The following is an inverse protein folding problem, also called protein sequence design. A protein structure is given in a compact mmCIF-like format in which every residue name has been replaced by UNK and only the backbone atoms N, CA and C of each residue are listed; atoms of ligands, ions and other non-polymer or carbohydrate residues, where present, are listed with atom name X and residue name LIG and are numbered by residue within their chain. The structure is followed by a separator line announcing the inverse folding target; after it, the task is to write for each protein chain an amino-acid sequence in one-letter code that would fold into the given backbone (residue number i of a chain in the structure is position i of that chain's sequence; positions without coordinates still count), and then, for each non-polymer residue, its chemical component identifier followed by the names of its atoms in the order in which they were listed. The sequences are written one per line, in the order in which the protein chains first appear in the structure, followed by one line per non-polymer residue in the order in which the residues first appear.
data_IF_628231775534
#
_entry.id   IF_628231775534
#
_cell.length_a   1.000
_cell.length_b   1.000
_cell.length_c   1.000
_cell.angle_alpha   90.00
_cell.angle_beta   90.00
_cell.angle_gamma   90.00
#
_symmetry.space_group_name_H-M   'P 1'
#
loop_
_entity.id
_entity.type
_entity.pdbx_description
1 polymer ?
#
# COMPACT_ATOMS: atom_id res chain seq x y z
N UNK A 1 24.52 73.31 -23.42
CA UNK A 1 23.62 72.64 -23.48
C UNK A 1 23.65 71.37 -23.64
N UNK A 2 23.83 70.03 -22.58
CA UNK A 2 23.27 68.87 -22.77
C UNK A 2 22.65 68.10 -23.85
N UNK A 3 22.24 66.89 -23.85
CA UNK A 3 23.67 65.89 -24.48
C UNK A 3 22.78 64.49 -25.79
N UNK A 4 23.77 63.98 -25.65
CA UNK A 4 23.63 62.58 -27.15
C UNK A 4 22.50 61.65 -25.76
N UNK A 5 21.78 60.93 -26.42
CA UNK A 5 21.41 59.66 -26.10
C UNK A 5 21.70 58.47 -27.13
N UNK A 6 22.66 56.96 -26.11
CA UNK A 6 22.47 56.21 -27.15
C UNK A 6 21.48 55.32 -26.92
N UNK A 7 21.16 54.57 -28.27
CA UNK A 7 20.12 53.51 -28.20
C UNK A 7 20.99 52.51 -27.65
N UNK A 8 20.11 51.37 -26.77
CA UNK A 8 19.59 50.57 -25.57
C UNK A 8 20.87 49.26 -27.09
N UNK A 9 21.82 48.52 -26.40
CA UNK A 9 21.78 46.88 -25.97
C UNK A 9 20.85 46.62 -25.04
N UNK A 10 19.97 45.73 -25.65
CA UNK A 10 18.80 44.85 -24.83
C UNK A 10 18.15 43.49 -25.70
N UNK A 11 19.41 43.09 -25.87
CA UNK A 11 18.76 41.48 -26.65
C UNK A 11 19.53 40.38 -25.79
N UNK A 12 20.47 40.49 -24.89
CA UNK A 12 20.85 39.53 -24.55
C UNK A 12 20.40 38.31 -23.46
N UNK A 13 19.78 39.63 -22.58
CA UNK A 13 19.23 39.09 -21.08
C UNK A 13 17.76 37.88 -21.08
N UNK A 14 16.96 38.34 -22.12
CA UNK A 14 15.74 37.29 -22.73
C UNK A 14 16.18 35.39 -23.00
N UNK A 15 17.21 35.82 -23.76
CA UNK A 15 17.74 34.27 -24.64
C UNK A 15 18.24 33.45 -23.62
N UNK A 16 19.30 34.24 -22.87
CA UNK A 16 19.94 33.60 -21.88
C UNK A 16 19.00 33.26 -20.37
N UNK A 17 17.67 33.90 -19.64
CA UNK A 17 16.75 33.61 -19.07
C UNK A 17 16.33 32.12 -19.62
N UNK A 18 15.67 31.97 -21.07
CA UNK A 18 14.80 31.20 -21.82
C UNK A 18 16.21 29.63 -21.52
N UNK A 19 16.92 29.88 -21.87
CA UNK A 19 18.14 29.05 -22.15
C UNK A 19 18.34 28.14 -20.95
N UNK A 20 18.57 29.07 -19.64
CA UNK A 20 18.65 28.74 -18.09
C UNK A 20 17.28 28.15 -17.84
N UNK A 21 16.21 28.47 -18.42
CA UNK A 21 15.45 27.83 -17.58
C UNK A 21 14.84 25.83 -18.39
N UNK A 22 15.12 26.52 -19.42
CA UNK A 22 15.13 25.09 -20.38
C UNK A 22 16.20 24.21 -19.60
N UNK A 23 17.27 24.69 -19.74
CA UNK A 23 18.45 23.63 -18.64
C UNK A 23 17.99 23.02 -17.73
N UNK A 24 17.16 24.33 -16.31
CA UNK A 24 16.93 24.19 -15.20
C UNK A 24 15.80 22.72 -14.78
N UNK A 25 14.78 22.95 -16.49
CA UNK A 25 13.77 22.09 -16.35
C UNK A 25 14.26 20.51 -17.36
N UNK A 26 15.56 20.52 -18.02
CA UNK A 26 15.67 19.35 -18.42
C UNK A 26 16.27 18.85 -17.15
N UNK A 27 17.15 19.57 -16.27
CA UNK A 27 18.05 19.22 -15.22
C UNK A 27 16.74 18.78 -14.11
N UNK A 28 15.84 19.17 -13.97
CA UNK A 28 14.44 18.56 -12.83
C UNK A 28 14.14 17.19 -13.61
N UNK A 29 13.95 17.22 -14.62
CA UNK A 29 13.24 15.81 -15.59
C UNK A 29 14.50 14.83 -16.15
N UNK A 30 15.43 14.56 -15.14
CA UNK A 30 16.65 13.58 -15.21
C UNK A 30 16.70 13.26 -13.91
N UNK A 31 15.34 12.71 -13.25
CA UNK A 31 15.40 11.75 -12.22
C UNK A 31 15.86 9.99 -12.74
N UNK A 32 17.61 9.91 -12.51
CA UNK A 32 17.87 8.65 -13.25
C UNK A 32 17.54 7.46 -12.64
N UNK A 33 16.43 7.33 -13.05
CA UNK A 33 15.97 5.68 -12.87
C UNK A 33 17.19 4.87 -13.01
N UNK A 34 17.97 3.67 -12.38
CA UNK A 34 18.24 2.83 -12.93
C UNK A 34 18.18 2.30 -13.87
N UNK A 35 19.08 2.35 -15.36
CA UNK A 35 18.47 1.49 -16.42
C UNK A 35 18.25 0.10 -16.29
N UNK A 36 16.80 -0.04 -16.35
CA UNK A 36 16.59 -1.34 -16.05
C UNK A 36 15.21 -1.92 -15.39
N UNK A 37 14.34 -0.94 -14.28
CA UNK A 37 13.19 -0.94 -13.65
C UNK A 37 12.52 0.07 -13.59
N UNK A 38 11.48 0.26 -14.61
CA UNK A 38 10.42 1.08 -14.55
C UNK A 38 9.71 1.39 -13.59
N UNK A 39 9.16 0.23 -12.60
CA UNK A 39 8.27 -0.01 -11.60
C UNK A 39 9.44 0.69 -9.97
N UNK A 40 10.44 0.59 -10.35
CA UNK A 40 11.74 0.89 -9.10
C UNK A 40 11.47 2.44 -8.45
N UNK A 41 9.87 2.61 -8.20
CA UNK A 41 9.62 3.81 -7.37
C UNK A 41 8.48 3.93 -6.46
N UNK A 42 8.17 4.79 -5.44
CA UNK A 42 6.74 4.64 -4.55
C UNK A 42 6.03 4.41 -5.44
N UNK A 43 5.31 4.62 -6.54
CA UNK A 43 4.25 4.62 -7.19
C UNK A 43 4.11 3.50 -8.57
N UNK A 44 5.21 2.77 -8.13
CA UNK A 44 5.52 1.43 -8.62
C UNK A 44 4.27 0.30 -8.96
N UNK A 45 3.79 -0.03 -9.77
CA UNK A 45 3.11 -1.74 -9.62
C UNK A 45 4.02 -2.96 -8.50
N UNK A 46 3.39 -3.12 -8.15
CA UNK A 46 3.83 -4.01 -7.01
C UNK A 46 4.37 -5.48 -7.43
N UNK A 47 3.62 -6.00 -8.71
CA UNK A 47 3.96 -7.21 -9.17
C UNK A 47 4.83 -6.65 -10.40
N UNK A 48 4.54 -5.31 -10.86
CA UNK A 48 5.58 -5.07 -12.30
C UNK A 48 7.43 -4.89 -11.51
N UNK A 49 7.16 -4.57 -10.27
CA UNK A 49 8.37 -4.16 -9.41
C UNK A 49 9.19 -5.79 -9.16
N UNK A 50 8.15 -6.90 -8.48
CA UNK A 50 8.27 -7.75 -8.65
C UNK A 50 8.92 -8.85 -9.82
N UNK A 51 8.00 -8.33 -10.95
CA UNK A 51 8.25 -9.04 -11.88
C UNK A 51 9.94 -8.87 -12.75
N UNK A 52 10.07 -7.27 -13.07
CA UNK A 52 11.02 -7.11 -13.16
C UNK A 52 12.59 -7.32 -12.45
N UNK A 53 12.39 -7.49 -11.37
CA UNK A 53 13.31 -7.58 -10.15
C UNK A 53 13.61 -9.13 -9.83
N UNK A 54 12.60 -10.20 -10.79
CA UNK A 54 13.05 -11.90 -11.18
C UNK A 54 12.62 -12.39 -9.62
N UNK A 55 11.80 -11.49 -9.05
CA UNK A 55 10.94 -12.04 -7.26
C UNK A 55 9.74 -13.21 -7.91
N UNK A 56 8.75 -12.64 -9.04
CA UNK A 56 7.94 -13.30 -9.46
C UNK A 56 8.17 -13.95 -11.09
N UNK A 57 8.10 -14.93 -11.24
CA UNK A 57 7.95 -15.66 -12.85
C UNK A 57 6.42 -14.63 -13.60
N UNK A 58 5.77 -14.61 -13.38
CA UNK A 58 4.25 -13.40 -14.04
C UNK A 58 3.62 -12.94 -13.20
N UNK A 59 2.40 -12.16 -13.79
CA UNK A 59 2.26 -11.32 -12.82
C UNK A 59 0.80 -12.32 -12.30
N UNK A 60 1.00 -12.80 -10.99
CA UNK A 60 0.25 -13.83 -9.92
C UNK A 60 0.44 -13.10 -8.78
N UNK A 61 -1.23 -12.55 -7.96
CA UNK A 61 -0.66 -11.95 -6.68
C UNK A 61 -1.02 -13.08 -5.61
N UNK A 62 -0.79 -14.32 -6.14
CA UNK A 62 -0.78 -15.60 -5.24
C UNK A 62 1.10 -15.65 -4.88
N UNK A 63 1.84 -15.07 -6.19
CA UNK A 63 3.16 -15.59 -6.40
C UNK A 63 3.71 -14.74 -4.93
N UNK A 64 2.63 -13.36 -4.66
CA UNK A 64 3.38 -12.32 -3.73
C UNK A 64 3.61 -12.70 -2.36
N UNK A 65 4.69 -12.71 -1.71
CA UNK A 65 4.65 -12.98 -0.18
C UNK A 65 4.68 -12.18 0.39
N UNK A 66 4.09 -12.38 1.86
CA UNK A 66 4.20 -10.85 2.80
C UNK A 66 4.53 -11.12 3.79
N UNK A 67 5.50 -10.21 4.43
CA UNK A 67 5.49 -10.31 5.69
C UNK A 67 4.27 -9.61 6.98
N UNK A 68 3.93 -10.52 7.44
CA UNK A 68 2.83 -9.94 8.19
C UNK A 68 3.20 -8.58 9.53
N UNK A 69 2.86 -7.84 9.90
CA UNK A 69 2.93 -6.93 11.59
C UNK A 69 4.74 -7.24 11.64
N UNK A 70 5.32 -6.28 10.55
CA UNK A 70 6.78 -6.74 11.20
C UNK A 70 7.04 -5.49 12.12
N UNK A 71 6.15 -5.85 13.22
CA UNK A 71 6.35 -3.90 13.80
C UNK A 71 7.26 -4.02 15.35
N UNK A 72 7.85 -4.79 15.59
CA UNK A 72 9.26 -5.71 16.63
C UNK A 72 10.01 -5.28 16.08
N UNK A 73 11.15 -4.50 16.83
CA UNK A 73 12.31 -4.79 15.97
C UNK A 73 13.09 -6.34 15.68
N UNK A 74 12.85 -7.23 16.52
CA UNK A 74 12.97 -8.69 16.58
C UNK A 74 12.14 -9.47 14.94
N UNK A 75 10.99 -9.12 15.11
CA UNK A 75 9.78 -9.40 13.49
C UNK A 75 10.68 -8.13 12.50
N UNK A 76 10.67 -7.55 12.09
CA UNK A 76 11.36 -6.80 11.57
C UNK A 76 13.03 -7.59 10.54
N UNK A 77 13.69 -7.58 11.90
CA UNK A 77 15.18 -8.72 11.46
C UNK A 77 14.50 -9.80 11.30
N UNK A 78 13.66 -10.76 11.50
CA UNK A 78 13.02 -12.16 11.10
C UNK A 78 12.54 -11.59 9.47
N UNK A 79 12.03 -10.57 9.34
CA UNK A 79 11.13 -10.44 8.07
C UNK A 79 12.65 -10.06 7.30
N UNK A 80 12.88 -9.14 7.40
CA UNK A 80 14.43 -8.35 6.39
C UNK A 80 15.07 -9.90 6.03
N UNK A 81 15.58 -11.14 7.06
CA UNK A 81 16.54 -12.33 6.86
C UNK A 81 15.64 -13.19 6.06
N UNK A 82 14.22 -13.63 6.35
CA UNK A 82 13.74 -14.42 5.20
C UNK A 82 13.35 -14.11 3.48
N UNK A 83 12.30 -14.73 3.23
CA UNK A 83 12.58 -14.97 1.26
C UNK A 83 11.60 -14.14 1.24
N UNK A 84 10.22 -13.39 2.05
CA UNK A 84 9.26 -13.04 1.41
C UNK A 84 9.83 -11.50 0.92
N UNK A 85 8.62 -11.11 0.22
CA UNK A 85 8.52 -9.99 -0.57
C UNK A 85 8.42 -8.78 -0.62
N UNK A 86 7.18 -8.52 0.63
CA UNK A 86 6.54 -7.17 0.74
C UNK A 86 6.82 -7.25 2.68
N UNK A 87 7.06 -6.24 3.08
CA UNK A 87 7.20 -5.83 4.45
C UNK A 87 5.51 -5.24 4.94
N UNK A 88 4.89 -5.58 5.85
CA UNK A 88 3.56 -5.24 6.31
C UNK A 88 4.42 -4.36 7.52
N UNK A 89 3.94 -3.75 8.15
CA UNK A 89 4.28 -2.86 9.56
C UNK A 89 2.52 -2.19 9.60
N UNK A 90 2.28 -2.27 11.16
CA UNK A 90 1.25 -1.63 11.49
C UNK A 90 1.66 -0.06 12.32
N UNK A 91 1.36 0.87 12.12
CA UNK A 91 1.79 2.54 12.30
C UNK A 91 0.90 2.88 13.34
N UNK A 92 1.06 3.52 14.84
CA UNK A 92 0.60 3.98 15.22
C UNK A 92 0.98 5.06 15.68
N UNK A 93 1.12 6.21 16.96
CA UNK A 93 1.52 7.33 17.40
C UNK A 93 1.91 6.61 19.05
N UNK A 94 3.34 6.94 19.74
CA UNK A 94 3.41 6.85 21.16
C UNK A 94 2.81 7.17 21.85
N UNK A 95 2.27 6.58 23.08
CA UNK A 95 1.60 6.89 23.96
C UNK A 95 0.09 7.09 23.46
N UNK A 96 -0.50 6.86 22.36
CA UNK A 96 -2.31 7.35 21.67
C UNK A 96 -2.95 7.08 22.70
N UNK A 97 -3.91 7.87 22.85
CA UNK A 97 -4.89 8.40 23.79
C UNK A 97 -4.62 8.62 24.68
N UNK A 98 -3.65 8.67 25.71
CA UNK A 98 -2.89 8.64 27.00
C UNK A 98 -2.04 9.99 27.29
N UNK A 99 -2.01 10.42 28.61
CA UNK A 99 -1.13 11.73 28.95
C UNK A 99 0.17 12.06 28.18
N UNK A 100 0.81 10.62 28.26
CA UNK A 100 1.99 10.36 27.31
C UNK A 100 1.91 10.57 25.96
N UNK A 101 0.77 10.89 25.06
CA UNK A 101 0.77 11.05 23.94
C UNK A 101 1.75 11.48 22.91
N UNK A 102 2.93 11.10 22.31
CA UNK A 102 4.01 12.27 21.60
C UNK A 102 3.35 11.99 19.85
N UNK A 103 4.01 13.22 19.54
CA UNK A 103 3.94 13.01 18.22
C UNK A 103 4.53 11.86 17.11
N UNK A 104 5.44 10.79 17.53
CA UNK A 104 6.07 10.26 17.41
C UNK A 104 5.78 9.28 16.36
N UNK A 105 5.84 8.41 15.20
CA UNK A 105 5.16 6.99 14.87
C UNK A 105 6.46 5.82 15.02
N UNK A 106 5.35 5.33 15.37
CA UNK A 106 5.38 3.68 16.30
C UNK A 106 5.22 2.74 15.61
N UNK A 107 5.57 1.80 15.34
CA UNK A 107 5.51 0.63 14.74
C UNK A 107 4.44 -0.20 15.86
N UNK A 108 3.07 -0.11 15.82
CA UNK A 108 2.22 -1.03 17.01
C UNK A 108 1.22 -1.21 16.38
N UNK A 109 0.42 -2.27 16.72
CA UNK A 109 -0.63 -2.46 16.45
C UNK A 109 -1.90 -2.95 17.57
N UNK A 110 -2.92 -1.89 17.92
CA UNK A 110 -3.87 -1.89 18.98
C UNK A 110 -3.84 -3.36 19.59
N UNK A 111 -3.52 -3.41 20.65
CA UNK A 111 -3.97 -2.82 21.89
C UNK A 111 -2.41 -2.01 22.17
N UNK A 112 -1.58 -1.71 21.57
CA UNK A 112 -0.06 -1.53 21.67
C UNK A 112 0.19 -0.54 21.60
N UNK A 113 0.21 0.38 22.33
CA UNK A 113 0.87 2.05 22.54
C UNK A 113 2.15 2.69 22.49
N UNK A 114 2.53 1.51 22.46
CA UNK A 114 4.29 1.81 22.75
C UNK A 114 5.43 0.72 22.25
N UNK A 115 6.46 0.58 21.82
CA UNK A 115 6.79 0.02 20.60
C UNK A 115 8.69 -0.14 20.85
N UNK A 116 9.37 -1.18 20.61
CA UNK A 116 10.33 -1.34 20.57
C UNK A 116 10.83 -0.55 19.26
N UNK A 117 10.20 -0.47 18.45
CA UNK A 117 10.52 0.12 17.37
C UNK A 117 10.08 1.56 16.88
N UNK A 118 10.23 2.63 16.28
CA UNK A 118 10.27 3.93 15.55
C UNK A 118 9.93 3.39 14.26
N UNK A 119 8.88 4.12 13.58
CA UNK A 119 8.73 4.13 12.38
C UNK A 119 10.01 5.10 11.01
N UNK A 120 10.29 5.81 12.03
CA UNK A 120 12.25 5.89 11.69
C UNK A 120 13.37 5.46 11.44
N UNK A 121 13.06 4.44 12.77
CA UNK A 121 14.21 3.29 12.85
C UNK A 121 13.91 2.23 12.12
N UNK A 122 12.90 1.90 11.59
CA UNK A 122 12.28 0.99 10.49
C UNK A 122 12.73 1.08 8.96
N UNK A 123 12.03 2.41 8.77
CA UNK A 123 12.23 2.91 7.01
C UNK A 123 14.08 2.52 7.35
N UNK A 124 14.47 2.82 8.31
CA UNK A 124 16.11 2.80 7.95
C UNK A 124 16.71 1.87 7.86
N UNK A 125 16.45 0.69 8.53
CA UNK A 125 16.65 -0.68 8.81
C UNK A 125 15.83 -1.16 7.51
N UNK A 126 14.83 -1.05 6.86
CA UNK A 126 14.03 -1.79 5.78
C UNK A 126 14.97 -1.26 4.32
N UNK A 127 15.46 0.11 4.31
CA UNK A 127 15.96 0.39 3.34
C UNK A 127 17.32 0.80 3.36
N UNK A 128 17.96 0.65 3.83
CA UNK A 128 19.40 0.68 3.80
C UNK A 128 19.15 -1.58 3.71
N UNK A 129 18.89 -2.11 3.72
CA UNK A 129 19.57 -3.69 4.47
C UNK A 129 18.54 -4.64 3.18
N UNK A 130 17.59 -3.80 2.41
CA UNK A 130 16.72 -4.96 2.04
C UNK A 130 15.90 -4.20 0.19
N UNK A 131 15.40 -4.42 -0.54
CA UNK A 131 14.89 -4.23 -1.43
C UNK A 131 13.39 -4.95 -1.59
N UNK A 132 12.81 -5.08 -0.61
CA UNK A 132 11.00 -5.88 -0.40
C UNK A 132 10.44 -4.73 -0.49
N UNK A 133 9.34 -4.93 -1.09
CA UNK A 133 8.29 -4.11 -1.30
C UNK A 133 8.15 -3.15 0.45
N UNK A 134 6.82 -2.11 0.57
CA UNK A 134 6.91 -1.59 2.09
C UNK A 134 5.05 -1.58 1.88
N UNK A 135 4.27 -1.69 2.91
CA UNK A 135 2.67 -1.58 3.36
C UNK A 135 2.93 -1.35 4.37
N UNK A 136 2.34 -0.09 4.42
CA UNK A 136 2.21 1.08 6.09
C UNK A 136 1.12 0.71 6.48
N UNK A 137 0.55 0.03 7.53
CA UNK A 137 -0.83 -0.27 7.97
C UNK A 137 -1.21 1.06 9.02
N UNK A 138 -2.22 2.08 9.02
CA UNK A 138 -2.04 3.44 9.76
C UNK A 138 -3.50 2.78 10.63
N UNK A 139 -2.97 2.19 12.67
CA UNK A 139 -4.27 2.23 13.29
C UNK A 139 -4.42 3.37 13.99
N UNK A 140 -4.10 4.65 13.73
CA UNK A 140 -4.66 5.95 14.00
C UNK A 140 -4.29 7.60 12.90
N UNK A 141 -5.05 7.94 13.02
CA UNK A 141 -4.71 9.14 12.14
C UNK A 141 -3.79 10.07 12.44
N UNK A 142 -3.49 10.13 13.49
CA UNK A 142 -2.45 10.81 14.55
C UNK A 142 -1.03 10.65 13.67
N UNK A 143 -1.29 9.08 13.78
CA UNK A 143 0.38 8.69 12.85
C UNK A 143 0.63 9.10 11.35
N UNK A 144 -0.89 9.32 10.49
CA UNK A 144 -0.72 9.34 9.50
C UNK A 144 0.72 10.78 8.81
N UNK A 145 0.12 11.69 9.30
CA UNK A 145 0.72 12.84 8.43
C UNK A 145 2.57 12.95 9.03
N UNK A 146 3.05 12.44 10.42
CA UNK A 146 4.23 12.72 10.46
C UNK A 146 4.80 11.45 10.11
N UNK A 147 4.23 10.32 9.49
CA UNK A 147 4.75 9.21 9.33
C UNK A 147 5.37 9.47 7.23
N UNK A 148 4.16 9.90 7.02
CA UNK A 148 4.14 10.42 5.37
C UNK A 148 5.48 11.32 5.39
N UNK A 149 5.31 12.56 6.23
CA UNK A 149 6.89 13.35 6.45
C UNK A 149 8.01 12.32 6.27
N UNK A 150 8.04 11.63 7.18
CA UNK A 150 9.48 11.17 7.10
C UNK A 150 9.84 9.98 5.80
N UNK A 151 8.61 9.13 5.34
CA UNK A 151 8.65 8.89 4.00
C UNK A 151 8.66 9.85 2.67
N UNK A 152 8.34 10.40 2.86
CA UNK A 152 8.79 11.91 2.00
C UNK A 152 10.11 12.01 1.68
N UNK A 153 10.67 11.93 2.60
CA UNK A 153 12.24 12.71 3.08
C UNK A 153 13.22 11.61 2.54
N UNK A 154 13.05 10.59 3.09
CA UNK A 154 13.25 9.40 2.56
C UNK A 154 13.68 8.88 0.84
N UNK A 155 12.22 9.36 0.67
CA UNK A 155 12.13 9.49 -1.14
C UNK A 155 12.77 10.43 -2.10
N UNK A 156 12.62 11.74 -1.10
CA UNK A 156 13.42 12.64 -1.60
C UNK A 156 14.63 12.55 -1.60
N UNK A 157 15.66 11.54 -0.81
CA UNK A 157 16.77 11.14 -0.46
C UNK A 157 17.42 10.61 -1.33
N UNK A 158 16.24 9.68 -2.37
CA UNK A 158 16.55 8.75 -3.36
C UNK A 158 16.37 7.45 -2.86
N UNK A 159 16.17 7.41 -1.42
CA UNK A 159 16.47 6.05 -0.58
C UNK A 159 14.98 4.91 -1.35
N UNK A 160 13.83 5.61 -1.07
CA UNK A 160 12.74 5.05 -1.69
C UNK A 160 12.69 4.51 -3.30
N UNK A 161 13.20 3.56 -3.61
CA UNK A 161 13.22 3.01 -4.85
C UNK A 161 12.36 1.68 -5.32
N UNK A 162 11.34 1.67 -4.58
CA UNK A 162 10.67 0.51 -4.83
C UNK A 162 8.63 0.84 -4.54
N UNK A 163 8.22 0.38 -4.62
CA UNK A 163 6.63 0.46 -4.50
C UNK A 163 6.07 0.72 -2.78
N UNK A 164 5.55 1.59 -2.93
CA UNK A 164 5.31 1.83 -1.21
C UNK A 164 3.66 1.71 -1.27
N UNK A 165 2.76 1.42 -0.24
CA UNK A 165 1.35 0.97 -0.08
C UNK A 165 1.05 1.50 1.21
N UNK A 166 0.18 2.53 1.13
CA UNK A 166 -0.04 3.17 2.13
C UNK A 166 -1.67 2.87 2.26
N UNK A 167 -1.72 1.87 3.52
CA UNK A 167 -2.66 1.40 4.06
C UNK A 167 -3.73 1.99 5.27
N UNK A 168 -4.97 1.44 5.48
CA UNK A 168 -5.80 1.92 6.76
C UNK A 168 -7.26 1.38 6.42
N UNK A 169 -7.62 1.20 7.68
CA UNK A 169 -9.33 0.84 7.51
C UNK A 169 -9.56 2.19 7.70
N UNK A 170 -10.23 2.53 6.83
CA UNK A 170 -11.33 4.07 6.52
C UNK A 170 -12.88 4.01 6.37
N UNK A 171 -13.34 2.91 6.78
CA UNK A 171 -15.00 2.57 6.86
C UNK A 171 -15.13 1.98 7.74
N UNK A 172 -16.30 1.54 8.44
CA UNK A 172 -16.23 0.34 9.32
C UNK A 172 -17.08 -0.91 8.06
N UNK A 173 -16.74 -1.88 8.46
CA UNK A 173 -17.39 -3.26 7.70
C UNK A 173 -18.47 -3.73 8.62
N UNK A 174 -18.47 -5.08 8.25
CA UNK A 174 -19.39 -6.14 8.71
C UNK A 174 -19.11 -6.51 10.14
N UNK A 175 -20.08 -6.34 11.16
CA UNK A 175 -20.47 -6.86 12.22
C UNK A 175 -19.25 -6.24 13.55
N UNK A 176 -18.50 -4.75 13.09
CA UNK A 176 -18.08 -4.28 13.66
C UNK A 176 -19.16 -3.07 15.10
N UNK A 177 -19.39 -3.48 16.14
CA UNK A 177 -19.83 -2.64 17.47
C UNK A 177 -19.66 -1.50 17.75
N UNK A 178 -18.46 -0.97 17.51
CA UNK A 178 -17.87 0.36 17.64
C UNK A 178 -17.03 0.95 16.75
N UNK A 179 -17.63 2.14 16.17
CA UNK A 179 -16.89 2.80 14.74
C UNK A 179 -15.27 2.93 15.41
N UNK A 180 -14.06 2.20 14.41
CA UNK A 180 -12.94 2.66 14.79
C UNK A 180 -12.22 2.91 13.49
N UNK A 181 -13.09 2.98 12.58
CA UNK A 181 -11.91 3.30 11.50
C UNK A 181 -10.94 4.68 11.47
N UNK A 182 -10.45 4.42 10.78
CA UNK A 182 -9.22 6.30 10.21
C UNK A 182 -10.55 6.71 9.45
N UNK A 183 -10.31 8.08 10.04
CA UNK A 183 -11.12 9.07 9.25
C UNK A 183 -10.92 9.15 8.15
N UNK A 184 -11.76 8.72 7.04
CA UNK A 184 -11.41 8.57 5.34
C UNK A 184 -10.88 10.19 5.06
N UNK A 185 -11.87 11.04 5.06
CA UNK A 185 -11.87 12.26 4.77
C UNK A 185 -10.08 12.85 5.15
N UNK A 186 -9.61 12.51 6.21
CA UNK A 186 -8.65 13.26 6.56
C UNK A 186 -7.49 12.31 6.64
N UNK A 187 -7.35 11.15 6.27
CA UNK A 187 -6.64 10.08 5.78
C UNK A 187 -6.48 10.65 4.40
N UNK A 188 -7.02 10.43 3.48
CA UNK A 188 -7.11 10.66 2.19
C UNK A 188 -6.99 12.25 1.95
N UNK A 189 -6.95 12.76 2.43
CA UNK A 189 -6.48 14.34 2.29
C UNK A 189 -4.77 14.54 2.77
N UNK A 190 -4.68 13.76 3.88
CA UNK A 190 -3.33 13.83 4.16
C UNK A 190 -2.35 12.95 3.18
N UNK A 191 -2.92 11.89 2.63
CA UNK A 191 -1.66 11.24 1.82
C UNK A 191 -1.77 12.13 0.24
N UNK A 192 -2.72 12.55 -0.45
CA UNK A 192 -2.83 13.58 -1.20
C UNK A 192 -1.93 14.54 -1.16
N UNK A 193 -1.73 15.36 -0.37
CA UNK A 193 -1.19 16.64 0.17
C UNK A 193 0.45 16.23 0.25
N UNK A 194 1.07 15.43 1.06
CA UNK A 194 2.01 14.79 1.71
C UNK A 194 2.75 13.59 0.87
N UNK A 195 1.80 12.53 0.20
CA UNK A 195 2.61 11.44 -0.38
C UNK A 195 1.86 10.78 -1.36
N UNK A 196 1.08 11.61 -2.26
CA UNK A 196 0.34 11.39 -3.41
C UNK A 196 1.05 10.02 -4.13
N UNK A 197 2.59 10.12 -4.55
CA UNK A 197 3.04 9.06 -5.34
C UNK A 197 3.42 7.48 -4.39
N UNK A 198 1.91 6.98 -4.16
CA UNK A 198 1.88 5.40 -3.88
C UNK A 198 0.60 4.82 -4.09
N UNK A 199 0.86 3.36 -3.95
CA UNK A 199 -0.65 2.33 -3.90
C UNK A 199 -1.13 2.90 -2.76
N UNK A 200 -3.27 2.80 -2.87
CA UNK A 200 -3.46 3.24 -1.48
C UNK A 200 -3.90 1.68 -1.39
N UNK A 201 -4.09 1.61 -0.18
CA UNK A 201 -4.37 -0.22 0.51
C UNK A 201 -5.89 0.48 1.65
N UNK A 202 -6.93 0.77 0.88
CA UNK A 202 -7.90 1.06 1.69
C UNK A 202 -8.99 0.35 2.44
N UNK A 203 -9.46 -0.29 3.62
CA UNK A 203 -10.36 -1.13 3.47
C UNK A 203 -11.22 -1.37 4.93
N UNK A 204 -11.58 -1.72 5.81
CA UNK A 204 -12.58 -1.89 6.47
C UNK A 204 -12.99 -2.17 8.19
N UNK A 205 -12.99 -1.69 8.90
CA UNK A 205 -12.83 -2.42 10.53
C UNK A 205 -13.72 -3.59 10.31
N UNK A 206 -13.12 -4.39 10.61
CA UNK A 206 -14.15 -5.43 10.35
C UNK A 206 -13.97 -6.69 11.45
N UNK A 207 -15.47 -7.45 12.23
CA UNK A 207 -15.18 -8.77 13.36
C UNK A 207 -16.32 -10.02 12.40
N UNK A 208 -14.72 -10.63 12.38
CA UNK A 208 -15.72 -11.78 12.28
C UNK A 208 -16.42 -12.53 13.52
N UNK A 209 -17.69 -13.33 13.73
CA UNK A 209 -18.21 -13.99 14.46
C UNK A 209 -19.11 -15.61 13.64
N UNK A 210 -18.28 -16.18 14.52
CA UNK A 210 -18.77 -17.92 14.25
C UNK A 210 -20.41 -18.14 14.46
N UNK A 211 -20.81 -17.15 15.20
CA UNK A 211 -22.17 -17.11 15.79
C UNK A 211 -23.43 -16.15 14.33
N UNK A 212 -22.79 -15.52 13.80
CA UNK A 212 -23.39 -15.30 12.65
C UNK A 212 -22.78 -15.20 11.28
N UNK A 213 -22.07 -16.34 11.41
CA UNK A 213 -21.07 -16.60 10.28
C UNK A 213 -21.84 -16.34 8.49
N UNK A 214 -22.69 -15.62 8.28
CA UNK A 214 -23.44 -15.34 7.02
C UNK A 214 -23.32 -13.85 6.80
N UNK A 215 -22.58 -12.98 7.81
CA UNK A 215 -22.73 -11.56 8.04
C UNK A 215 -21.29 -11.09 7.53
N UNK A 216 -22.00 -10.49 6.47
CA UNK A 216 -20.42 -10.01 5.68
C UNK A 216 -20.75 -8.75 4.93
N UNK A 217 -19.84 -8.41 3.65
CA UNK A 217 -19.84 -6.97 2.96
C UNK A 217 -21.22 -6.98 2.28
N UNK A 218 -22.09 -5.51 2.55
CA UNK A 218 -22.68 -5.25 1.46
C UNK A 218 -22.63 -4.41 0.77
N UNK A 219 -23.51 -4.42 -0.64
CA UNK A 219 -23.25 -3.48 -1.68
C UNK A 219 -22.99 -1.91 -1.45
N UNK A 220 -23.80 -1.79 -0.29
CA UNK A 220 -23.51 -0.09 0.68
C UNK A 220 -22.00 0.24 0.96
N UNK A 221 -21.20 -0.78 1.78
CA UNK A 221 -20.25 -0.72 2.14
C UNK A 221 -19.65 -0.69 0.90
N UNK A 222 -19.22 -1.36 -0.26
CA UNK A 222 -18.54 -1.40 -1.24
C UNK A 222 -18.86 -0.02 -2.02
N UNK A 223 -20.01 0.52 -2.12
CA UNK A 223 -20.39 1.49 -3.48
C UNK A 223 -19.85 2.65 -2.44
N UNK A 224 -20.08 2.92 -1.06
CA UNK A 224 -19.32 3.63 -0.41
C UNK A 224 -17.84 3.55 0.07
N UNK A 225 -17.32 2.49 -0.38
CA UNK A 225 -15.59 2.86 -0.92
C UNK A 225 -15.04 3.38 -2.08
N UNK A 226 -15.76 2.89 -3.07
CA UNK A 226 -16.17 3.35 -4.19
C UNK A 226 -16.15 4.56 -4.54
N UNK A 227 -16.90 5.10 -3.93
CA UNK A 227 -17.25 7.11 -4.12
C UNK A 227 -16.33 7.70 -3.31
N UNK A 228 -15.37 7.14 -2.63
CA UNK A 228 -14.43 7.86 -1.82
C UNK A 228 -13.04 7.87 -2.77
N UNK A 229 -12.83 6.83 -3.75
CA UNK A 229 -11.26 6.89 -4.02
C UNK A 229 -11.73 6.33 -5.86
N UNK A 230 -12.74 7.19 -6.36
CA UNK A 230 -12.90 6.51 -7.55
C UNK A 230 -12.24 7.34 -8.59
N UNK A 231 -12.15 8.75 -8.06
CA UNK A 231 -11.85 10.15 -8.51
C UNK A 231 -10.22 10.50 -8.18
N UNK A 232 -9.53 9.38 -7.37
CA UNK A 232 -8.36 9.76 -6.81
C UNK A 232 -7.42 8.77 -8.11
N UNK A 233 -6.27 9.47 -8.56
CA UNK A 233 -5.53 8.96 -9.05
C UNK A 233 -4.75 7.72 -9.11
N UNK A 234 -4.34 7.38 -7.89
CA UNK A 234 -3.36 6.29 -7.23
C UNK A 234 -3.90 5.13 -7.81
N UNK A 235 -3.28 3.70 -7.81
CA UNK A 235 -3.39 2.44 -8.01
C UNK A 235 -4.48 2.01 -6.27
N UNK A 236 -5.65 1.51 -6.14
CA UNK A 236 -5.96 1.17 -4.95
C UNK A 236 -6.39 -0.30 -4.68
N UNK A 237 -6.18 -0.77 -3.96
CA UNK A 237 -6.09 -2.20 -3.17
C UNK A 237 -7.11 -2.50 -2.18
N UNK A 238 -8.43 -2.93 -2.82
CA UNK A 238 -8.72 -3.00 -1.05
C UNK A 238 -8.31 -4.54 -0.38
N UNK A 239 -7.82 -4.25 0.96
CA UNK A 239 -7.73 -5.34 2.30
C UNK A 239 -9.31 -5.57 2.47
N UNK A 240 -9.75 -7.08 2.18
CA UNK A 240 -10.77 -7.71 2.49
C UNK A 240 -10.14 -9.30 3.30
N UNK A 241 -11.01 -9.16 4.23
CA UNK A 241 -11.19 -10.16 5.20
C UNK A 241 -11.66 -11.45 4.23
N UNK A 242 -10.67 -12.53 4.42
CA UNK A 242 -10.52 -13.89 3.37
C UNK A 242 -11.92 -14.81 3.69
N UNK A 243 -12.11 -15.00 4.70
CA UNK A 243 -13.39 -15.47 6.06
C UNK A 243 -15.11 -14.68 4.85
N UNK A 244 -14.82 -13.67 4.95
CA UNK A 244 -16.28 -12.90 4.27
C UNK A 244 -16.42 -12.93 3.08
N UNK A 245 -15.27 -12.86 2.25
CA UNK A 245 -15.40 -12.66 0.73
C UNK A 245 -15.85 -13.43 -0.05
N UNK A 246 -15.98 -14.39 -0.25
CA UNK A 246 -17.05 -15.34 -0.91
C UNK A 246 -18.66 -14.87 -1.04
N UNK A 247 -19.10 -14.77 0.46
CA UNK A 247 -20.14 -14.75 0.51
C UNK A 247 -20.86 -13.22 0.10
N UNK A 248 -19.47 -12.50 0.11
CA UNK A 248 -19.75 -10.65 -0.56
C UNK A 248 -19.08 -10.98 -2.24
N UNK A 249 -18.95 -11.75 -2.86
CA UNK A 249 -17.91 -11.74 -3.82
C UNK A 249 -18.58 -11.05 -5.32
N UNK A 250 -20.21 -11.05 -5.50
CA UNK A 250 -21.06 -10.36 -6.51
C UNK A 250 -20.65 -9.26 -6.37
N UNK A 251 -20.65 -8.40 -5.32
CA UNK A 251 -20.49 -6.71 -4.62
C UNK A 251 -18.50 -6.49 -4.95
N UNK A 252 -17.45 -7.68 -4.76
CA UNK A 252 -16.30 -7.38 -4.92
C UNK A 252 -16.06 -7.50 -6.32
N UNK A 253 -16.42 -8.25 -7.13
CA UNK A 253 -16.48 -8.48 -8.47
C UNK A 253 -16.82 -7.25 -9.07
N UNK A 254 -18.12 -6.66 -8.64
CA UNK A 254 -18.64 -5.20 -9.19
C UNK A 254 -17.45 -4.23 -8.98
N UNK A 255 -16.73 -4.40 -7.87
CA UNK A 255 -16.12 -3.46 -7.42
C UNK A 255 -14.99 -3.28 -8.19
N UNK A 256 -14.22 -4.49 -8.51
CA UNK A 256 -13.08 -4.75 -9.45
C UNK A 256 -13.36 -4.20 -10.97
N UNK A 257 -14.21 -4.50 -11.33
CA UNK A 257 -14.82 -4.08 -12.75
C UNK A 257 -14.90 -2.50 -12.86
N UNK A 258 -15.08 -1.51 -11.72
CA UNK A 258 -15.07 0.16 -11.88
C UNK A 258 -13.56 0.46 -12.52
N UNK A 259 -12.71 0.44 -12.22
CA UNK A 259 -11.56 0.49 -12.93
C UNK A 259 -10.45 -0.79 -12.90
N UNK A 260 -9.35 0.22 -13.94
CA UNK A 260 -8.31 -1.59 -13.82
C UNK A 260 -6.58 -1.03 -12.53
N UNK A 261 -7.39 -0.19 -12.05
CA UNK A 261 -6.42 0.43 -10.68
C UNK A 261 -6.80 -0.41 -9.72
N UNK A 262 -7.83 -1.25 -10.15
CA UNK A 262 -8.46 -1.58 -8.47
C UNK A 262 -7.95 -3.35 -8.62
N UNK A 263 -7.69 -3.64 -7.50
CA UNK A 263 -7.22 -4.78 -6.83
C UNK A 263 -7.48 -4.75 -4.97
N UNK A 264 -7.83 -6.81 -4.68
CA UNK A 264 -8.45 -7.04 -3.36
C UNK A 264 -7.16 -7.72 -3.02
N UNK A 265 -6.68 -7.34 -1.40
CA UNK A 265 -5.64 -7.89 -0.37
C UNK A 265 -6.66 -8.98 0.02
N UNK A 266 -7.06 -10.43 0.12
CA UNK A 266 -7.24 -11.15 1.05
C UNK A 266 -6.41 -11.53 2.16
N UNK A 267 -6.72 -11.02 3.46
CA UNK A 267 -6.14 -11.01 4.84
C UNK A 267 -6.81 -12.00 5.42
N UNK A 268 -6.52 -12.51 6.60
CA UNK A 268 -7.08 -13.21 7.83
C UNK A 268 -6.45 -13.00 9.17
N UNK A 269 -7.14 -13.16 9.80
CA UNK A 269 -7.16 -13.50 11.44
C UNK A 269 -6.29 -14.99 11.83
N UNK A 270 -6.02 -14.56 12.90
CA UNK A 270 -5.52 -16.43 13.25
C UNK A 270 -6.74 -17.06 13.20
N UNK A 271 -7.51 -16.49 14.19
CA UNK A 271 -8.95 -17.47 14.22
C UNK A 271 -9.87 -17.59 13.13
N UNK A 272 -9.27 -17.04 12.06
CA UNK A 272 -10.49 -17.34 10.60
C UNK A 272 -10.63 -18.60 10.27
N UNK A 273 -12.10 -18.75 10.12
CA UNK A 273 -11.98 -20.36 9.48
C UNK A 273 -12.00 -19.78 7.76
N UNK A 274 -10.76 -19.66 7.42
CA UNK A 274 -10.99 -19.30 6.03
C UNK A 274 -10.44 -20.68 5.18
N UNK A 275 -11.27 -21.29 4.73
CA UNK A 275 -11.36 -22.73 3.32
C UNK A 275 -10.98 -22.18 2.23
N UNK A 276 -10.05 -23.70 1.78
CA UNK A 276 -9.37 -23.32 0.42
C UNK A 276 -10.14 -23.80 -0.76
N UNK A 277 -11.27 -23.87 -0.33
CA UNK A 277 -12.90 -23.86 -1.25
C UNK A 277 -12.77 -22.33 -2.10
N UNK A 278 -13.21 -21.62 -0.49
CA UNK A 278 -13.27 -20.05 -0.92
C UNK A 278 -12.61 -19.35 -1.87
N UNK A 279 -11.08 -19.59 -1.68
CA UNK A 279 -10.09 -19.43 -2.12
C UNK A 279 -9.85 -19.62 -3.75
N UNK A 280 -9.91 -21.00 -3.73
CA UNK A 280 -9.67 -21.40 -5.20
C UNK A 280 -11.35 -20.73 -5.83
N UNK A 281 -12.69 -20.45 -5.30
CA UNK A 281 -13.52 -19.59 -5.81
C UNK A 281 -13.21 -18.54 -6.15
N UNK A 282 -12.96 -17.71 -5.29
CA UNK A 282 -12.59 -16.53 -5.92
C UNK A 282 -11.54 -16.01 -6.89
N UNK A 283 -10.38 -17.04 -6.63
CA UNK A 283 -9.32 -17.14 -7.73
C UNK A 283 -10.05 -17.75 -9.10
N UNK A 284 -11.16 -18.39 -9.32
CA UNK A 284 -11.67 -18.93 -9.95
C UNK A 284 -12.25 -17.82 -10.93
N UNK A 285 -12.90 -16.77 -10.29
CA UNK A 285 -13.93 -15.91 -10.43
C UNK A 285 -12.99 -14.39 -10.92
N UNK A 286 -12.27 -14.39 -10.74
CA UNK A 286 -11.39 -13.27 -11.25
C UNK A 286 -9.83 -13.10 -11.29
N UNK A 287 -9.30 -12.34 -12.41
CA UNK A 287 -8.09 -12.26 -12.88
C UNK A 287 -6.92 -12.44 -11.66
N UNK A 288 -6.23 -13.14 -11.99
CA UNK A 288 -4.99 -13.77 -11.20
C UNK A 288 -4.37 -12.26 -10.66
N UNK A 289 -4.41 -11.38 -11.29
CA UNK A 289 -3.16 -10.25 -11.10
C UNK A 289 -4.14 -9.52 -10.20
N UNK A 290 -5.27 -9.52 -9.77
CA UNK A 290 -6.18 -8.59 -9.13
C UNK A 290 -6.25 -8.98 -7.65
N UNK A 291 -6.10 -9.64 -7.61
CA UNK A 291 -5.43 -10.47 -6.24
C UNK A 291 -4.74 -11.25 -5.33
N UNK A 292 -4.44 -10.22 -4.16
CA UNK A 292 -3.29 -10.64 -3.54
C UNK A 292 -3.45 -11.81 -2.55
N UNK A 293 -2.54 -12.02 -1.57
CA UNK A 293 -3.05 -12.78 -0.50
C UNK A 293 -2.20 -13.16 0.19
N UNK A 294 -2.24 -12.23 1.77
CA UNK A 294 -2.05 -11.80 3.20
C UNK A 294 -2.58 -12.96 3.59
N UNK A 295 -2.14 -14.27 3.84
CA UNK A 295 -2.52 -15.53 4.51
C UNK A 295 -1.38 -16.31 5.10
N UNK A 296 -2.06 -16.66 6.40
CA UNK A 296 -1.21 -17.73 7.20
C UNK A 296 -1.05 -19.19 6.95
N UNK A 297 -0.20 -19.64 7.07
CA UNK A 297 -0.03 -21.40 7.00
C UNK A 297 -0.93 -21.57 8.17
N UNK A 298 -0.89 -23.30 7.56
CA UNK A 298 -0.75 -23.86 6.41
C UNK A 298 -2.18 -23.47 5.29
N UNK A 299 -2.65 -22.67 5.37
CA UNK A 299 -4.11 -22.43 4.91
C UNK A 299 -3.55 -22.12 2.85
N UNK A 300 -2.27 -20.92 3.02
CA UNK A 300 -1.88 -20.76 2.22
C UNK A 300 -1.14 -21.71 1.17
N UNK A 301 -0.03 -22.21 1.62
CA UNK A 301 0.49 -23.79 1.28
C UNK A 301 -0.55 -24.71 0.23
N UNK A 302 -1.58 -25.09 1.14
CA UNK A 302 -2.48 -26.07 0.99
C UNK A 302 -3.33 -25.50 -0.53
N UNK A 303 -3.66 -24.13 -0.42
CA UNK A 303 -4.30 -23.26 -1.51
C UNK A 303 -3.00 -23.08 -2.86
N UNK A 304 -2.05 -23.12 -2.79
CA UNK A 304 -0.69 -22.49 -3.55
C UNK A 304 -0.88 -24.05 -4.16
N UNK A 305 -0.81 -25.32 -3.46
CA UNK A 305 -0.24 -26.03 -4.18
C UNK A 305 -1.81 -26.92 -5.03
N UNK A 306 -3.24 -26.26 -4.78
CA UNK A 306 -3.67 -26.95 -5.34
C UNK A 306 -4.42 -25.54 -6.94
N UNK A 307 -4.35 -24.53 -6.53
CA UNK A 307 -4.07 -23.53 -7.57
C UNK A 307 -3.28 -23.97 -8.60
N UNK A 308 -2.18 -24.37 -8.48
CA UNK A 308 -1.26 -24.73 -9.57
C UNK A 308 -1.67 -26.28 -10.19
N UNK A 309 -2.22 -27.15 -9.58
CA UNK A 309 -2.90 -28.69 -9.79
C UNK A 309 -3.97 -28.13 -11.30
N UNK A 310 -4.82 -27.22 -11.02
CA UNK A 310 -5.59 -26.69 -12.32
C UNK A 310 -5.41 -25.89 -12.82
N UNK A 311 -4.46 -25.10 -13.25
CA UNK A 311 -3.80 -24.63 -14.26
C UNK A 311 -2.63 -25.60 -15.20
N UNK A 312 -2.45 -26.75 -14.21
CA UNK A 312 -1.75 -27.57 -15.42
C UNK A 312 -2.81 -28.75 -16.06
N UNK A 313 -4.11 -28.71 -15.72
CA UNK A 313 -4.90 -29.66 -16.61
C UNK A 313 -5.76 -28.94 -17.68
N UNK A 314 -5.95 -28.05 -17.19
CA UNK A 314 -6.38 -26.96 -18.59
C UNK A 314 -5.77 -27.01 -20.01
N UNK A 315 -4.28 -27.28 -19.87
CA UNK A 315 -3.40 -26.99 -21.12
C UNK A 315 -3.49 -28.64 -21.70
N UNK A 316 -4.10 -30.00 -21.46
CA UNK A 316 -4.16 -31.21 -21.84
C UNK A 316 -5.67 -31.70 -22.48
#
# INVERSE_FOLDING_TARGET
MAPRKAWAVAGGMGVVLVVAVVLAVSLTQGRSSQPGCESCRPDGDMMDYLLSTGHISHKDGLLVTWYHAANFRSEMETALSSDVMVLEADVNVEGLNTENETGVPIMAHPPAIYSDNTLEHWLEAVLTRSIKGIKLDFKSIQAVGPSLDLLRKQTEDGRVQRPVWINADILDGPNVPIPAAVNATQFLSLVQEKYPDATLSVGWTTLYSSFTPNSTYTQDMIEKMHSLVEALPQKVTFPVRAVMARAAWSHFSWLLSQSDRYSLTLWQSASDPVTVDDLLYIRKNSAIHQIYYDLFEPILSQFKQLAQKRSGSSRG
#
